data_IF_210518697104
#
_entry.id   IF_210518697104
#
_cell.length_a   1.000
_cell.length_b   1.000
_cell.length_c   1.000
_cell.angle_alpha   90.00
_cell.angle_beta   90.00
_cell.angle_gamma   90.00
#
_symmetry.space_group_name_H-M   'P 1'
#
loop_
_entity.id
_entity.type
_entity.pdbx_description
1 polymer ?
#
# COMPACT_ATOMS: atom_id res chain seq x y z
N UNK A 1 12.99 -3.96 -7.92
CA UNK A 1 12.50 -3.96 -6.51
C UNK A 1 13.01 -2.95 -5.13
N UNK A 2 12.70 -1.76 -5.21
CA UNK A 2 13.71 -0.97 -4.04
C UNK A 2 12.67 0.05 -3.38
N UNK A 3 11.35 0.41 -4.02
CA UNK A 3 10.50 0.69 -3.39
C UNK A 3 9.08 -0.07 -3.53
N UNK A 4 8.70 -0.86 -2.58
CA UNK A 4 7.58 -1.93 -1.79
C UNK A 4 6.22 -1.11 -2.76
N UNK A 5 5.53 -0.88 -4.04
CA UNK A 5 4.85 -0.34 -4.33
C UNK A 5 3.93 -1.66 -4.55
N UNK A 6 4.07 -2.52 -4.65
CA UNK A 6 3.06 -3.62 -5.34
C UNK A 6 2.07 -4.34 -3.81
N UNK A 7 2.77 -3.77 -2.60
CA UNK A 7 2.69 -4.77 -1.48
C UNK A 7 1.37 -3.90 -0.50
N UNK A 8 0.57 -3.08 -1.64
CA UNK A 8 -0.46 -2.22 -1.03
C UNK A 8 -1.65 -3.26 -0.41
N UNK A 9 -2.22 -2.50 0.85
CA UNK A 9 -3.61 -3.69 1.14
C UNK A 9 -4.77 -2.52 0.68
N UNK A 10 -5.46 -3.26 0.01
CA UNK A 10 -6.56 -3.36 -0.28
C UNK A 10 -7.99 -3.44 0.62
N UNK A 11 -8.25 -2.39 1.31
CA UNK A 11 -9.44 -2.84 2.02
C UNK A 11 -10.76 -2.78 1.94
N UNK A 12 -10.96 -2.15 0.56
CA UNK A 12 -12.49 -2.27 -0.02
C UNK A 12 -12.14 -2.05 -1.63
N UNK A 13 -12.77 -2.58 -2.08
CA UNK A 13 -12.71 -2.27 -3.62
C UNK A 13 -12.22 -1.17 -4.21
N UNK A 14 -10.68 -1.21 -4.58
CA UNK A 14 -11.01 0.62 -4.85
C UNK A 14 -10.37 1.61 -4.00
N UNK A 15 -10.21 1.01 -2.72
CA UNK A 15 -9.58 1.34 -1.64
C UNK A 15 -8.66 0.45 -0.96
N UNK A 16 -6.90 1.65 -1.14
CA UNK A 16 -5.94 0.93 -0.97
C UNK A 16 -5.26 1.56 0.49
N UNK A 17 -4.41 0.99 1.12
CA UNK A 17 -3.41 1.52 2.15
C UNK A 17 -1.38 1.14 1.85
N UNK A 18 -0.95 2.10 1.44
CA UNK A 18 0.48 2.42 0.82
C UNK A 18 0.98 2.86 1.48
N UNK A 19 2.65 2.40 1.68
CA UNK A 19 3.82 3.98 2.58
C UNK A 19 3.82 4.80 1.30
N UNK A 20 4.18 5.97 2.03
CA UNK A 20 3.91 7.55 1.31
C UNK A 20 5.52 7.29 0.28
N UNK A 21 6.28 6.60 0.74
CA UNK A 21 7.27 6.76 -0.16
C UNK A 21 7.41 6.50 -1.74
N UNK A 22 5.92 5.32 -1.84
CA UNK A 22 5.72 4.94 -3.13
C UNK A 22 5.47 5.92 -4.25
N UNK A 23 6.00 7.56 -4.30
CA UNK A 23 5.11 8.29 -4.80
C UNK A 23 4.67 8.22 -6.13
N UNK A 24 5.29 7.61 -6.90
CA UNK A 24 4.94 7.14 -8.23
C UNK A 24 4.00 6.35 -8.36
N UNK A 25 3.55 5.15 -7.56
CA UNK A 25 2.97 3.93 -7.69
C UNK A 25 1.84 4.36 -7.10
N UNK A 26 1.62 5.58 -6.10
CA UNK A 26 0.45 6.07 -5.39
C UNK A 26 -0.52 7.24 -6.47
N UNK A 27 0.82 7.92 -7.32
CA UNK A 27 -0.10 8.53 -7.68
C UNK A 27 -0.66 7.60 -9.11
N UNK A 28 -0.28 6.71 -9.87
CA UNK A 28 -0.55 5.82 -10.28
C UNK A 28 -1.97 5.32 -10.51
N UNK A 29 -2.00 4.38 -9.25
CA UNK A 29 -3.26 4.34 -8.69
C UNK A 29 -4.32 5.56 -8.22
N UNK A 30 -4.27 6.60 -8.03
CA UNK A 30 -4.69 7.90 -8.03
C UNK A 30 -5.70 8.10 -9.07
N UNK A 31 -4.57 8.42 -9.85
CA UNK A 31 -5.15 8.56 -11.84
C UNK A 31 -5.67 7.70 -12.38
N UNK A 32 -5.88 5.73 -11.68
CA UNK A 32 -7.06 4.83 -12.39
C UNK A 32 -7.88 5.23 -10.48
N UNK A 33 -8.42 6.00 -10.27
CA UNK A 33 -9.54 6.12 -9.56
C UNK A 33 -9.48 5.32 -8.11
N UNK A 34 -8.55 5.07 -7.94
CA UNK A 34 -7.92 4.05 -6.54
C UNK A 34 -8.01 5.58 -5.11
N UNK A 35 -8.87 4.87 -4.20
CA UNK A 35 -8.26 5.86 -3.30
C UNK A 35 -7.57 5.40 -2.23
N UNK A 36 -5.91 6.11 -2.28
CA UNK A 36 -5.01 5.52 -1.75
C UNK A 36 -5.03 6.11 -0.29
N UNK A 37 -4.85 5.12 0.65
CA UNK A 37 -4.30 6.15 2.11
C UNK A 37 -2.49 5.56 2.57
N UNK A 38 -2.28 6.80 2.54
CA UNK A 38 -0.47 6.57 2.71
C UNK A 38 -0.12 6.30 4.03
N UNK A 39 0.69 5.70 4.65
CA UNK A 39 1.29 5.61 5.78
C UNK A 39 2.80 6.01 5.96
N UNK A 40 3.12 6.28 6.62
CA UNK A 40 4.61 6.48 6.79
C UNK A 40 5.67 5.28 7.44
N UNK A 41 6.21 4.99 6.39
CA UNK A 41 6.92 2.98 6.33
C UNK A 41 8.37 3.45 6.13
N UNK A 42 9.27 4.55 6.93
CA UNK A 42 10.50 4.47 6.78
C UNK A 42 11.40 3.30 7.26
N UNK A 43 11.20 3.11 8.80
CA UNK A 43 12.00 1.56 9.11
C UNK A 43 11.28 0.48 9.31
N UNK A 44 9.58 0.44 9.09
CA UNK A 44 9.06 -1.02 8.53
C UNK A 44 9.29 -1.31 7.33
N UNK A 45 9.21 -0.22 6.13
CA UNK A 45 10.28 -0.67 4.27
C UNK A 45 11.32 -1.51 4.77
N UNK A 46 12.74 -1.27 5.70
CA UNK A 46 13.57 -1.63 5.73
C UNK A 46 13.71 -3.36 5.82
N UNK A 47 12.38 -3.81 7.00
CA UNK A 47 12.33 -5.06 6.59
C UNK A 47 11.47 -5.75 5.15
N UNK A 48 11.59 -4.79 4.35
CA UNK A 48 10.82 -5.86 3.24
C UNK A 48 9.94 -5.86 2.58
N UNK A 49 8.81 -5.40 3.44
CA UNK A 49 7.05 -5.71 3.68
C UNK A 49 6.37 -4.12 3.35
N UNK A 50 5.66 -4.20 2.61
CA UNK A 50 4.14 -3.33 2.66
C UNK A 50 2.99 -3.49 3.82
N UNK A 51 2.06 -2.37 3.66
CA UNK A 51 0.97 -2.84 4.43
C UNK A 51 0.25 -4.79 3.83
N UNK A 52 0.57 -4.68 2.91
CA UNK A 52 0.14 -6.30 2.88
C UNK A 52 0.61 -7.94 3.59
N UNK A 53 2.02 -7.50 3.61
CA UNK A 53 2.78 -8.89 4.13
C UNK A 53 2.43 -8.29 6.16
N UNK A 54 2.77 -7.07 6.38
CA UNK A 54 2.02 -6.87 8.17
C UNK A 54 0.47 -7.02 8.37
N UNK A 55 -0.11 -7.38 7.49
CA UNK A 55 -1.81 -8.05 7.58
C UNK A 55 -2.18 -9.74 7.19
N UNK A 56 -2.99 -9.83 8.07
CA UNK A 56 -3.39 -10.99 7.91
C UNK A 56 -5.35 -10.73 8.07
N UNK A 57 -6.19 -10.29 7.39
CA UNK A 57 -7.23 -10.27 6.65
C UNK A 57 -7.94 -12.18 7.09
N UNK A 58 -8.84 -11.52 8.13
CA UNK A 58 -9.97 -12.70 8.80
C UNK A 58 -11.03 -12.79 8.34
N UNK A 59 -11.57 -11.78 7.95
CA UNK A 59 -12.75 -11.39 6.91
C UNK A 59 -13.01 -10.93 5.92
N UNK A 60 -13.64 -10.97 5.09
CA UNK A 60 -14.06 -9.83 4.15
C UNK A 60 -15.09 -10.18 3.07
N UNK A 61 -15.97 -9.18 3.01
CA UNK A 61 -17.36 -8.86 2.58
C UNK A 61 -17.19 -9.07 0.99
#
# INVERSE_FOLDING_TARGET
QWNDGTNTLAIAPGVVVTYRRNVVSNRVLQENGIKVFEIKGAELGRGRGGPRCMSMPMMRD
#
